data_IF_051847261037
#
_entry.id   IF_051847261037
#
_cell.length_a   1.000
_cell.length_b   1.000
_cell.length_c   1.000
_cell.angle_alpha   90.00
_cell.angle_beta   90.00
_cell.angle_gamma   90.00
#
_symmetry.space_group_name_H-M   'P 1'
#
loop_
_entity.id
_entity.type
_entity.pdbx_description
1 polymer ?
#
# COMPACT_ATOMS: atom_id res chain seq x y z
N UNK A 1 -30.61 7.49 -12.27
CA UNK A 1 -29.70 8.58 -11.32
C UNK A 1 -30.03 7.84 -10.26
N UNK A 2 -30.99 6.94 -9.94
CA UNK A 2 -31.01 6.41 -8.60
C UNK A 2 -30.15 5.35 -8.10
N UNK A 3 -29.48 4.64 -8.51
CA UNK A 3 -27.75 3.70 -8.04
C UNK A 3 -27.18 4.60 -8.02
N UNK A 4 -26.87 5.85 -8.53
CA UNK A 4 -25.62 6.66 -8.85
C UNK A 4 -26.12 7.50 -7.25
N UNK A 5 -26.99 7.52 -6.81
CA UNK A 5 -27.48 8.52 -5.73
C UNK A 5 -27.23 7.84 -4.40
N UNK A 6 -27.52 6.58 -4.52
CA UNK A 6 -27.25 5.88 -3.39
C UNK A 6 -25.68 5.18 -3.10
N UNK A 7 -25.10 4.99 -4.33
CA UNK A 7 -23.71 4.65 -4.07
C UNK A 7 -22.76 5.68 -5.51
N UNK A 8 -21.46 6.21 -5.01
CA UNK A 8 -20.42 6.76 -6.11
C UNK A 8 -19.93 5.53 -6.80
N UNK A 9 -19.91 4.74 -6.71
CA UNK A 9 -19.60 3.39 -7.82
C UNK A 9 -20.96 2.35 -7.47
N UNK A 10 -21.27 2.10 -9.28
CA UNK A 10 -22.12 1.25 -9.05
C UNK A 10 -21.74 -0.34 -9.26
N UNK A 11 -22.09 -1.60 -8.89
CA UNK A 11 -21.40 -2.78 -8.84
C UNK A 11 -22.11 -3.16 -10.12
N UNK A 12 -21.86 -3.73 -11.07
CA UNK A 12 -22.39 -4.49 -12.22
C UNK A 12 -22.33 -6.13 -11.87
N UNK A 13 -23.08 -6.69 -12.32
CA UNK A 13 -23.47 -7.72 -12.36
C UNK A 13 -23.34 -8.45 -13.93
N UNK A 14 -22.83 -9.27 -14.73
CA UNK A 14 -22.92 -9.12 -16.51
C UNK A 14 -24.23 -9.01 -17.16
N UNK A 15 -25.79 -9.48 -16.45
CA UNK A 15 -26.82 -8.63 -17.20
C UNK A 15 -26.82 -7.38 -16.95
N UNK A 16 -26.45 -6.67 -15.77
CA UNK A 16 -26.44 -5.26 -15.44
C UNK A 16 -25.11 -4.67 -16.62
N UNK A 17 -24.07 -5.46 -16.27
CA UNK A 17 -23.59 -4.51 -17.51
C UNK A 17 -23.92 -4.73 -19.33
N UNK A 18 -24.21 -6.08 -19.26
CA UNK A 18 -25.34 -5.80 -20.93
C UNK A 18 -26.43 -4.83 -20.99
N UNK A 19 -26.90 -4.53 -19.92
CA UNK A 19 -28.24 -3.30 -19.90
C UNK A 19 -27.40 -2.17 -19.80
N UNK A 20 -26.40 -1.87 -19.06
CA UNK A 20 -26.02 -0.25 -19.11
C UNK A 20 -25.25 0.40 -19.18
N UNK A 21 -24.28 -0.84 -20.10
CA UNK A 21 -23.04 -0.40 -20.28
C UNK A 21 -22.81 -1.09 -22.12
N UNK A 22 -23.36 -2.41 -22.65
CA UNK A 22 -23.69 -2.18 -23.74
C UNK A 22 -24.82 -2.29 -24.45
N UNK A 23 -26.06 -2.12 -23.92
CA UNK A 23 -27.40 -1.78 -24.52
C UNK A 23 -27.24 -0.10 -25.21
N UNK A 24 -27.90 0.31 -26.35
CA UNK A 24 -28.18 1.11 -27.09
C UNK A 24 -29.23 1.68 -26.64
N UNK A 25 -29.76 3.04 -26.60
CA UNK A 25 -29.15 4.35 -26.99
C UNK A 25 -28.57 4.92 -25.32
N UNK A 26 -27.68 5.05 -25.75
CA UNK A 26 -26.78 5.62 -24.27
C UNK A 26 -26.51 7.32 -24.31
N UNK A 27 -26.56 8.13 -23.78
CA UNK A 27 -26.35 9.48 -23.52
C UNK A 27 -24.96 9.80 -22.11
N UNK A 28 -24.77 8.85 -21.98
CA UNK A 28 -23.42 9.30 -20.94
C UNK A 28 -22.37 7.99 -21.00
N UNK A 29 -21.45 7.80 -20.61
CA UNK A 29 -20.19 7.83 -20.48
C UNK A 29 -20.03 7.11 -18.88
N UNK A 30 -19.38 5.57 -19.14
CA UNK A 30 -18.91 5.38 -17.87
C UNK A 30 -17.90 5.11 -18.14
N UNK A 31 -17.15 5.00 -16.88
CA UNK A 31 -15.48 4.86 -16.32
C UNK A 31 -16.16 3.34 -15.32
N UNK A 32 -15.40 2.20 -16.27
CA UNK A 32 -15.73 0.74 -15.50
C UNK A 32 -14.23 0.58 -15.10
N UNK A 33 -14.25 -0.07 -13.55
CA UNK A 33 -13.39 -0.74 -12.71
C UNK A 33 -13.57 -2.61 -13.15
N UNK A 34 -12.49 -3.27 -13.85
CA UNK A 34 -12.76 -4.34 -13.95
C UNK A 34 -11.25 -5.15 -12.51
N UNK A 35 -12.23 -5.37 -11.81
CA UNK A 35 -11.80 -6.16 -10.53
C UNK A 35 -11.52 -7.39 -10.32
N UNK A 36 -10.96 -7.98 -9.50
CA UNK A 36 -10.94 -9.01 -8.33
C UNK A 36 -10.72 -8.95 -6.81
N UNK A 37 -11.80 -8.40 -6.12
CA UNK A 37 -11.53 -8.33 -4.61
C UNK A 37 -12.03 -9.20 -3.40
N UNK A 38 -12.84 -10.39 -4.16
CA UNK A 38 -12.79 -11.73 -3.56
C UNK A 38 -11.54 -11.96 -2.80
N UNK A 39 -11.56 -12.32 -1.95
CA UNK A 39 -10.92 -13.16 -0.48
C UNK A 39 -9.76 -14.38 -1.02
N UNK A 40 -10.36 -15.54 -1.77
CA UNK A 40 -10.54 -16.26 -3.00
C UNK A 40 -8.96 -16.10 -3.79
N UNK A 41 -9.03 -14.63 -4.15
CA UNK A 41 -8.15 -14.39 -5.12
C UNK A 41 -6.85 -13.60 -5.02
N UNK A 42 -6.69 -13.08 -3.56
CA UNK A 42 -6.08 -12.27 -2.58
C UNK A 42 -5.10 -11.31 -3.47
N UNK A 43 -5.94 -10.66 -4.15
CA UNK A 43 -5.21 -9.50 -5.20
C UNK A 43 -5.47 -8.10 -4.65
N UNK A 44 -3.85 -8.33 -3.82
CA UNK A 44 -3.58 -6.71 -3.18
C UNK A 44 -3.50 -5.45 -3.84
N UNK A 45 -2.95 -5.92 -5.19
CA UNK A 45 -3.20 -3.92 -6.17
C UNK A 45 -4.64 -4.16 -6.28
N UNK A 46 -5.65 -5.10 -6.78
CA UNK A 46 -6.94 -4.94 -7.35
C UNK A 46 -7.64 -3.97 -5.67
N UNK A 47 -7.01 -4.25 -4.74
CA UNK A 47 -7.72 -3.16 -3.04
C UNK A 47 -7.09 -1.92 -3.54
N UNK A 48 -6.22 -1.39 -3.48
CA UNK A 48 -5.72 -0.39 -3.56
C UNK A 48 -5.72 0.31 -4.50
N UNK A 49 -5.98 0.00 -5.84
CA UNK A 49 -6.56 0.44 -7.35
C UNK A 49 -8.05 0.75 -6.34
N UNK A 50 -8.91 -0.19 -6.36
CA UNK A 50 -10.67 0.40 -5.72
C UNK A 50 -10.36 1.32 -4.77
N UNK A 51 -9.71 1.41 -3.89
CA UNK A 51 -9.33 2.88 -3.00
C UNK A 51 -9.21 3.94 -3.77
N UNK A 52 -8.27 4.06 -4.93
CA UNK A 52 -8.35 5.04 -5.33
C UNK A 52 -9.44 5.91 -6.47
N UNK A 53 -9.96 4.18 -6.94
CA UNK A 53 -10.92 4.54 -7.70
C UNK A 53 -12.43 5.13 -7.19
N UNK A 54 -12.34 4.73 -5.87
CA UNK A 54 -13.42 5.02 -4.96
C UNK A 54 -13.36 6.35 -4.14
N UNK A 55 -12.06 6.95 -4.35
CA UNK A 55 -11.56 8.13 -4.18
C UNK A 55 -12.27 9.40 -5.19
N UNK A 56 -11.54 8.87 -6.68
CA UNK A 56 -12.18 9.54 -7.44
C UNK A 56 -13.60 9.47 -7.96
N UNK A 57 -14.44 8.75 -7.86
CA UNK A 57 -15.90 8.59 -8.09
C UNK A 57 -17.13 9.23 -6.39
N UNK A 58 -16.10 9.40 -5.77
CA UNK A 58 -16.49 10.07 -4.53
C UNK A 58 -16.45 11.34 -4.82
N UNK A 59 -15.04 12.38 -4.85
CA UNK A 59 -14.43 13.69 -5.82
C UNK A 59 -15.63 14.17 -6.72
N UNK A 60 -15.60 12.77 -7.64
CA UNK A 60 -16.99 13.43 -8.53
C UNK A 60 -18.61 14.02 -8.11
N UNK A 61 -18.63 12.99 -7.31
CA UNK A 61 -19.92 12.93 -6.72
C UNK A 61 -20.27 14.31 -5.88
N UNK A 62 -19.09 14.65 -5.04
CA UNK A 62 -19.30 16.02 -4.24
C UNK A 62 -19.15 17.01 -4.96
N UNK A 63 -18.38 16.74 -6.35
CA UNK A 63 -18.39 18.55 -7.63
C UNK A 63 -19.38 18.93 -7.73
N UNK A 64 -19.20 20.36 -7.75
CA UNK A 64 -20.03 21.27 -7.98
C UNK A 64 -20.90 20.91 -9.86
N UNK A 65 -19.51 20.48 -10.65
CA UNK A 65 -19.58 19.71 -11.70
C UNK A 65 -20.29 18.58 -12.25
N UNK A 66 -20.90 18.38 -11.00
CA UNK A 66 -21.44 16.68 -10.92
C UNK A 66 -23.00 16.90 -12.16
N UNK A 67 -22.47 15.95 -13.69
CA UNK A 67 -23.37 15.56 -14.29
C UNK A 67 -23.72 14.68 -14.83
N UNK A 68 -25.21 13.95 -15.34
CA UNK A 68 -25.70 12.54 -15.41
C UNK A 68 -24.98 12.28 -16.59
N UNK A 69 -23.89 12.74 -17.06
CA UNK A 69 -23.05 12.49 -18.41
C UNK A 69 -21.72 11.56 -18.03
N UNK A 70 -21.27 11.47 -16.57
CA UNK A 70 -20.17 10.38 -16.40
C UNK A 70 -20.53 9.48 -15.09
N UNK A 71 -20.38 7.89 -15.12
CA UNK A 71 -20.72 7.38 -14.11
C UNK A 71 -19.85 6.30 -14.02
N UNK A 72 -19.61 5.87 -12.47
CA UNK A 72 -18.54 5.05 -12.34
C UNK A 72 -18.94 3.40 -12.24
N UNK A 73 -18.72 2.90 -12.68
CA UNK A 73 -18.79 1.02 -12.28
C UNK A 73 -18.10 0.19 -11.78
N UNK A 74 -18.01 -0.84 -11.60
CA UNK A 74 -17.30 -2.18 -11.04
C UNK A 74 -17.61 -2.99 -11.49
N UNK A 75 -16.71 -4.22 -12.12
CA UNK A 75 -17.02 -5.46 -12.26
C UNK A 75 -16.31 -6.49 -11.58
N UNK A 76 -16.80 -7.30 -10.61
CA UNK A 76 -15.71 -8.28 -9.80
C UNK A 76 -15.80 -9.47 -11.23
N UNK A 77 -14.72 -9.98 -10.63
CA UNK A 77 -14.26 -11.56 -11.81
C UNK A 77 -15.23 -12.29 -11.32
N UNK A 78 -15.58 -12.42 -10.01
CA UNK A 78 -16.64 -13.29 -9.56
C UNK A 78 -18.34 -13.01 -9.73
N UNK A 79 -18.46 -12.01 -10.53
CA UNK A 79 -19.69 -11.89 -10.28
C UNK A 79 -19.89 -11.07 -11.59
N UNK A 80 -18.94 -10.91 -12.60
CA UNK A 80 -19.34 -11.24 -14.11
C UNK A 80 -18.47 -11.58 -14.78
N UNK A 81 -17.89 -13.14 -15.24
CA UNK A 81 -16.36 -13.94 -15.38
C UNK A 81 -16.56 -13.39 -17.01
N UNK A 82 -18.37 -13.63 -17.03
CA UNK A 82 -18.57 -13.64 -19.06
C UNK A 82 -18.14 -12.27 -18.91
N UNK A 83 -18.19 -11.13 -18.56
CA UNK A 83 -17.65 -9.17 -19.44
C UNK A 83 -15.92 -9.70 -19.42
N UNK A 84 -15.14 -10.19 -18.55
CA UNK A 84 -13.75 -10.44 -18.65
C UNK A 84 -13.59 -11.19 -20.15
N UNK A 85 -14.17 -11.85 -20.14
CA UNK A 85 -13.96 -12.89 -21.41
C UNK A 85 -14.58 -12.07 -22.52
N UNK A 86 -15.85 -11.29 -22.69
CA UNK A 86 -16.13 -10.69 -23.54
C UNK A 86 -15.41 -9.46 -24.34
N UNK A 87 -14.45 -9.15 -22.94
CA UNK A 87 -13.70 -8.00 -23.13
C UNK A 87 -12.26 -8.41 -23.06
N UNK A 88 -12.29 -9.51 -23.32
CA UNK A 88 -10.98 -10.28 -23.50
C UNK A 88 -10.04 -9.56 -22.30
N UNK A 89 -10.17 -9.98 -21.26
CA UNK A 89 -9.52 -9.34 -20.27
C UNK A 89 -9.08 -10.35 -19.35
N UNK A 90 -7.71 -11.02 -19.32
CA UNK A 90 -7.25 -11.77 -18.31
C UNK A 90 -6.24 -11.74 -17.03
N UNK A 91 -6.19 -10.38 -17.26
CA UNK A 91 -6.29 -9.51 -15.69
C UNK A 91 -6.87 -8.57 -15.06
N UNK A 92 -6.47 -8.68 -13.94
CA UNK A 92 -7.35 -7.24 -13.14
C UNK A 92 -6.20 -6.53 -12.15
N UNK A 93 -6.13 -5.60 -11.93
CA UNK A 93 -7.45 -3.91 -11.96
C UNK A 93 -7.17 -3.64 -13.36
N UNK A 94 -8.13 -3.30 -14.09
CA UNK A 94 -8.41 -2.99 -15.39
C UNK A 94 -9.21 -1.44 -15.55
N UNK A 95 -8.70 -0.77 -15.50
CA UNK A 95 -10.23 0.41 -15.75
C UNK A 95 -10.08 0.93 -17.40
N UNK A 96 -11.55 1.28 -17.82
CA UNK A 96 -11.82 1.22 -19.26
C UNK A 96 -12.91 2.26 -19.53
N UNK A 97 -12.74 3.15 -20.56
CA UNK A 97 -14.30 4.40 -20.32
C UNK A 97 -14.70 3.28 -21.50
N UNK A 98 -16.25 3.76 -21.27
CA UNK A 98 -16.78 3.37 -22.75
C UNK A 98 -17.80 4.19 -23.01
N UNK A 99 -17.56 4.80 -23.75
CA UNK A 99 -18.31 6.20 -24.79
C UNK A 99 -19.80 6.03 -24.77
N UNK A 100 -20.25 7.13 -24.90
CA UNK A 100 -21.90 7.15 -24.92
C UNK A 100 -22.16 6.64 -26.63
N UNK A 101 -21.08 7.13 -27.39
CA UNK A 101 -21.08 6.90 -28.75
C UNK A 101 -20.26 5.88 -29.46
N UNK A 102 -20.30 4.29 -29.37
CA UNK A 102 -20.06 3.38 -30.08
C UNK A 102 -18.68 2.67 -29.22
N UNK A 103 -18.08 2.08 -29.89
CA UNK A 103 -17.23 0.94 -28.81
C UNK A 103 -16.14 1.90 -28.53
N UNK A 104 -15.68 0.93 -27.55
CA UNK A 104 -14.46 1.58 -26.73
C UNK A 104 -13.05 1.84 -27.68
N UNK A 105 -12.27 2.55 -27.71
CA UNK A 105 -11.02 2.64 -28.69
C UNK A 105 -9.75 2.09 -27.64
N UNK A 106 -8.86 1.88 -28.05
CA UNK A 106 -7.63 1.46 -27.41
C UNK A 106 -6.97 2.40 -26.76
N UNK A 107 -7.08 3.95 -26.53
CA UNK A 107 -6.62 5.23 -25.45
C UNK A 107 -8.07 4.81 -24.43
N UNK A 108 -8.95 3.96 -24.72
CA UNK A 108 -10.14 4.15 -23.79
C UNK A 108 -9.85 3.17 -22.33
N UNK A 109 -8.41 2.53 -22.90
CA UNK A 109 -8.21 1.75 -21.86
C UNK A 109 -7.01 2.60 -21.32
N UNK A 110 -6.98 2.28 -19.67
CA UNK A 110 -5.60 2.85 -19.04
C UNK A 110 -4.58 1.88 -19.11
N UNK A 111 -3.79 2.33 -19.42
CA UNK A 111 -2.17 1.47 -19.14
C UNK A 111 -1.68 1.85 -17.89
N UNK A 112 -2.42 0.82 -16.84
CA UNK A 112 -1.80 0.88 -15.21
C UNK A 112 -0.45 1.04 -15.33
N UNK A 113 -0.26 -0.14 -15.90
CA UNK A 113 1.74 -0.38 -15.72
C UNK A 113 2.21 0.79 -16.10
N UNK A 114 2.64 1.47 -16.99
CA UNK A 114 3.18 2.90 -17.47
C UNK A 114 3.00 4.02 -16.60
N UNK A 115 1.96 4.32 -16.27
CA UNK A 115 1.31 5.47 -15.42
C UNK A 115 0.82 5.33 -14.20
N UNK A 116 0.42 4.21 -13.60
CA UNK A 116 0.03 3.51 -12.34
C UNK A 116 -1.63 3.93 -12.32
N UNK A 117 -1.56 4.14 -10.92
CA UNK A 117 -3.07 3.90 -10.43
C UNK A 117 -3.89 5.17 -9.30
N UNK A 118 -2.62 6.09 -9.25
CA UNK A 118 -3.51 6.88 -8.68
C UNK A 118 -4.72 7.52 -8.74
N UNK A 119 -4.99 8.17 -8.14
CA UNK A 119 -6.90 8.80 -8.22
C UNK A 119 -6.15 10.07 -9.22
N UNK A 120 -5.30 11.05 -9.20
CA UNK A 120 -5.16 11.83 -9.57
C UNK A 120 -4.72 11.94 -11.16
N UNK A 121 -3.74 10.40 -11.56
CA UNK A 121 -3.85 10.11 -12.66
C UNK A 121 -4.98 9.85 -13.62
N UNK A 122 -5.86 8.85 -12.77
CA UNK A 122 -7.13 8.28 -13.43
C UNK A 122 -8.18 9.63 -13.55
N UNK A 123 -8.06 10.43 -12.83
CA UNK A 123 -8.76 11.86 -12.96
C UNK A 123 -8.10 12.60 -14.41
N UNK A 124 -7.38 12.59 -14.36
CA UNK A 124 -6.28 13.26 -15.35
C UNK A 124 -6.78 12.26 -17.22
N UNK A 125 -6.77 10.56 -16.61
CA UNK A 125 -6.60 10.29 -17.75
C UNK A 125 -8.44 10.20 -18.52
N UNK A 126 -9.70 10.84 -17.03
CA UNK A 126 -10.83 10.31 -17.58
C UNK A 126 -11.28 11.91 -18.24
N UNK A 127 -10.31 12.97 -17.90
CA UNK A 127 -10.74 14.45 -18.46
C UNK A 127 -10.07 14.36 -19.90
N UNK A 128 -8.93 13.49 -20.14
CA UNK A 128 -8.48 13.42 -21.61
C UNK A 128 -9.60 13.03 -22.45
N UNK A 129 -10.38 11.61 -21.81
CA UNK A 129 -11.19 10.97 -22.73
C UNK A 129 -12.65 11.36 -22.42
N UNK A 130 -13.06 12.00 -21.81
CA UNK A 130 -14.35 12.28 -21.70
C UNK A 130 -14.36 14.08 -21.39
N UNK A 131 -13.75 14.83 -21.31
CA UNK A 131 -13.45 16.50 -21.65
C UNK A 131 -14.01 16.84 -19.92
N UNK A 132 -14.23 16.01 -18.96
CA UNK A 132 -14.60 16.26 -17.76
C UNK A 132 -13.51 16.59 -16.86
N UNK A 133 -13.50 17.59 -16.14
CA UNK A 133 -12.24 17.71 -15.06
C UNK A 133 -12.50 16.81 -13.94
N UNK A 134 -12.01 16.12 -12.81
CA UNK A 134 -12.43 16.27 -11.43
C UNK A 134 -11.47 16.34 -10.86
N UNK A 135 -11.70 17.06 -9.57
CA UNK A 135 -11.02 17.32 -9.06
C UNK A 135 -10.59 16.69 -7.30
N UNK A 136 -9.82 16.00 -7.28
CA UNK A 136 -9.70 14.73 -6.22
C UNK A 136 -9.56 15.26 -4.95
N UNK A 137 -9.71 15.09 -4.21
CA UNK A 137 -10.13 15.38 -2.56
C UNK A 137 -9.66 14.07 -1.95
N UNK A 138 -8.39 13.96 -1.54
CA UNK A 138 -8.24 12.97 -0.43
C UNK A 138 -8.59 13.44 0.50
N UNK A 139 -9.55 12.31 1.44
CA UNK A 139 -9.85 12.90 2.95
C UNK A 139 -8.87 12.86 3.83
N UNK A 140 -8.61 13.40 4.44
CA UNK A 140 -7.51 13.51 5.74
C UNK A 140 -7.54 12.13 5.96
N UNK A 141 -6.16 11.50 6.24
CA UNK A 141 -6.28 10.33 7.22
C UNK A 141 -5.58 10.58 8.92
N UNK A 142 -7.26 11.02 9.40
CA UNK A 142 -6.45 11.16 11.02
C UNK A 142 -6.23 10.17 12.02
N UNK A 143 -5.63 8.78 11.07
CA UNK A 143 -5.15 7.46 11.96
C UNK A 143 -3.93 7.88 12.41
N UNK A 144 -3.27 8.56 11.22
CA UNK A 144 -1.41 8.89 11.17
C UNK A 144 -1.58 9.84 12.74
N UNK A 145 -2.51 10.77 12.55
CA UNK A 145 -2.41 12.41 13.62
C UNK A 145 -2.79 11.80 14.77
N UNK A 146 -4.05 10.54 15.02
CA UNK A 146 -4.23 10.11 16.12
C UNK A 146 -2.96 9.14 16.85
N UNK A 147 -2.46 8.37 16.15
CA UNK A 147 -1.38 7.73 16.37
C UNK A 147 -0.50 8.63 17.16
N UNK A 148 0.24 9.53 16.22
CA UNK A 148 1.15 10.58 17.02
C UNK A 148 1.12 10.86 18.00
N UNK A 149 -0.69 11.82 18.43
CA UNK A 149 -0.75 12.10 19.64
C UNK A 149 -0.85 11.29 20.93
N UNK A 150 -1.63 10.12 20.52
CA UNK A 150 -1.19 8.36 21.80
C UNK A 150 0.33 8.49 21.95
N UNK A 151 1.22 8.32 21.07
CA UNK A 151 2.55 7.86 21.26
C UNK A 151 2.92 9.78 22.07
N UNK A 152 2.43 10.86 21.32
CA UNK A 152 3.31 12.16 22.63
C UNK A 152 2.32 11.79 23.71
N UNK A 153 1.25 11.22 23.94
CA UNK A 153 0.99 10.97 25.26
C UNK A 153 1.52 9.74 26.23
N UNK A 154 1.73 8.95 25.24
CA UNK A 154 2.42 7.28 26.27
C UNK A 154 4.24 7.84 26.74
N UNK A 155 4.49 9.15 25.81
CA UNK A 155 5.94 9.30 26.11
C UNK A 155 5.58 10.42 27.16
N UNK A 156 4.73 11.30 27.67
CA UNK A 156 4.59 12.07 28.27
C UNK A 156 3.91 11.40 29.98
N UNK A 157 3.49 11.16 29.95
CA UNK A 157 3.28 9.69 30.64
C UNK A 157 4.32 8.51 31.23
N UNK A 158 5.04 8.56 30.77
CA UNK A 158 6.22 7.22 30.90
C UNK A 158 7.17 8.80 31.45
N UNK A 159 7.11 9.45 31.29
CA UNK A 159 8.46 10.51 31.61
C UNK A 159 7.50 11.04 33.43
N UNK A 160 6.06 11.13 33.03
CA UNK A 160 5.84 11.69 34.57
C UNK A 160 6.03 10.47 35.52
N UNK A 161 5.62 9.54 34.97
CA UNK A 161 5.77 8.32 35.83
C UNK A 161 7.01 8.28 36.12
N UNK A 162 8.18 7.94 35.36
CA UNK A 162 9.57 8.01 35.72
C UNK A 162 10.26 9.38 36.25
N UNK A 163 9.62 10.27 36.25
CA UNK A 163 10.04 11.92 36.81
C UNK A 163 11.45 11.84 38.24
N UNK A 164 11.17 10.97 38.84
CA UNK A 164 12.28 10.93 39.84
C UNK A 164 13.68 9.96 39.52
N UNK A 165 13.03 9.09 38.24
CA UNK A 165 14.29 8.24 38.23
C UNK A 165 14.85 8.53 36.55
N UNK A 166 15.02 9.59 36.24
CA UNK A 166 15.78 10.61 34.84
C UNK A 166 17.16 9.78 34.16
N UNK A 167 17.58 8.65 35.25
CA UNK A 167 19.13 8.15 35.01
C UNK A 167 19.16 7.78 33.07
N UNK A 168 17.95 6.94 32.84
CA UNK A 168 18.28 6.33 31.55
C UNK A 168 18.36 7.30 30.54
N UNK A 169 18.08 8.33 30.53
CA UNK A 169 17.95 9.55 29.47
C UNK A 169 18.73 10.32 29.45
N UNK A 170 20.04 10.08 30.35
CA UNK A 170 21.32 10.04 31.05
C UNK A 170 22.17 9.76 30.68
N UNK A 171 21.63 8.50 30.34
CA UNK A 171 22.90 7.11 30.10
C UNK A 171 22.82 7.47 28.70
N UNK A 172 24.66 7.27 28.18
CA UNK A 172 24.73 7.48 26.96
C UNK A 172 24.51 6.21 26.08
N UNK A 173 24.63 5.09 26.86
CA UNK A 173 24.70 3.54 26.49
C UNK A 173 22.90 3.08 26.05
N UNK A 174 21.86 3.81 26.78
CA UNK A 174 20.75 3.44 25.89
C UNK A 174 20.22 4.37 24.88
N UNK A 175 20.64 5.86 24.54
CA UNK A 175 20.72 6.11 23.70
C UNK A 175 21.43 5.68 21.97
N UNK A 176 23.22 5.47 22.65
CA UNK A 176 23.20 4.03 21.51
C UNK A 176 22.47 2.94 21.27
N UNK A 177 21.95 1.95 22.13
CA UNK A 177 21.36 1.32 22.00
C UNK A 177 19.80 1.52 20.94
N UNK A 178 19.14 2.67 21.43
CA UNK A 178 18.07 3.07 20.75
C UNK A 178 18.30 3.40 19.15
N UNK A 179 19.64 3.84 19.21
CA UNK A 179 20.22 4.54 17.88
C UNK A 179 20.91 3.30 16.78
N UNK A 180 20.95 2.12 17.47
CA UNK A 180 21.21 1.22 16.75
C UNK A 180 19.66 0.13 16.25
N UNK A 181 18.50 0.06 17.34
CA UNK A 181 18.24 -0.24 16.71
C UNK A 181 16.72 0.36 15.28
N UNK A 182 16.78 1.46 15.46
CA UNK A 182 16.91 2.73 14.28
C UNK A 182 17.70 1.95 13.35
N UNK A 183 18.40 2.16 13.49
CA UNK A 183 20.06 1.69 11.80
C UNK A 183 19.43 -0.15 11.45
N UNK A 184 19.09 -1.02 12.45
CA UNK A 184 18.74 -2.01 11.75
C UNK A 184 17.31 -1.85 11.03
N UNK A 185 16.30 -1.47 11.78
CA UNK A 185 14.88 -1.15 11.15
C UNK A 185 15.03 -0.89 9.82
N UNK A 186 15.62 0.08 9.37
CA UNK A 186 15.99 0.77 8.25
C UNK A 186 16.72 0.23 7.19
N UNK A 187 17.77 -0.76 7.79
CA UNK A 187 18.73 -1.34 6.60
C UNK A 187 18.09 -2.47 6.30
N UNK A 188 17.34 -3.44 7.34
CA UNK A 188 16.15 -4.24 6.88
C UNK A 188 15.63 -4.47 6.08
N UNK A 189 14.81 -3.16 5.26
CA UNK A 189 13.64 -2.76 4.39
C UNK A 189 12.54 -2.98 5.04
N UNK A 190 12.65 -2.79 6.28
CA UNK A 190 11.19 -1.86 7.10
C UNK A 190 10.34 -0.77 6.29
N UNK A 191 11.41 0.22 5.70
CA UNK A 191 10.53 0.83 4.61
C UNK A 191 10.01 0.51 3.43
N UNK A 192 10.34 -0.04 3.25
CA UNK A 192 9.59 -1.11 2.04
C UNK A 192 8.45 -1.56 2.28
N UNK A 193 8.48 -2.94 3.27
CA UNK A 193 7.61 -3.22 3.87
C UNK A 193 6.30 -2.19 4.03
N UNK A 194 6.64 -1.11 4.81
CA UNK A 194 5.33 0.08 5.22
C UNK A 194 5.06 0.21 3.20
N UNK A 195 5.62 0.70 2.41
CA UNK A 195 4.99 0.89 1.29
C UNK A 195 4.01 0.12 0.62
N UNK A 196 4.48 -1.02 0.18
CA UNK A 196 4.32 -2.32 -0.38
C UNK A 196 3.54 -3.03 0.62
N UNK A 197 2.94 -3.33 1.81
CA UNK A 197 2.62 -3.92 2.36
C UNK A 197 2.61 -5.69 1.91
N UNK A 198 3.41 -6.17 1.91
CA UNK A 198 3.84 -7.36 1.69
C UNK A 198 2.92 -8.54 2.35
N UNK A 199 3.03 -9.94 2.00
CA UNK A 199 2.04 -10.78 2.81
C UNK A 199 3.19 -11.30 4.26
N UNK A 200 3.13 -11.62 5.47
CA UNK A 200 3.76 -11.92 6.20
C UNK A 200 4.65 -13.15 5.91
N UNK A 201 3.97 -14.27 4.91
CA UNK A 201 4.58 -15.35 4.61
C UNK A 201 3.77 -15.89 3.90
N UNK A 202 4.30 -16.84 2.66
CA UNK A 202 3.65 -17.08 1.59
C UNK A 202 3.69 -19.16 1.44
N UNK A 203 2.61 -19.79 1.68
CA UNK A 203 2.55 -20.99 1.27
C UNK A 203 2.44 -21.21 -0.03
N UNK A 204 3.04 -21.98 -0.61
CA UNK A 204 3.38 -22.71 -1.63
C UNK A 204 2.26 -23.64 -1.91
N UNK A 205 1.66 -24.11 -3.05
CA UNK A 205 0.94 -24.52 -3.46
C UNK A 205 1.29 -26.05 -2.89
N UNK A 206 2.19 -26.75 -2.80
CA UNK A 206 2.65 -28.04 -2.59
C UNK A 206 2.54 -28.25 -0.40
N UNK A 207 2.29 -27.09 -0.36
CA UNK A 207 1.96 -27.18 1.30
C UNK A 207 3.32 -26.68 2.28
N UNK A 208 4.14 -26.55 1.25
CA UNK A 208 5.52 -25.90 2.22
C UNK A 208 5.58 -24.68 2.35
N UNK A 209 5.83 -24.07 4.07
CA UNK A 209 5.88 -22.53 3.71
C UNK A 209 7.52 -21.67 3.38
N UNK A 210 7.18 -20.82 2.18
CA UNK A 210 8.35 -20.17 1.72
C UNK A 210 8.80 -18.88 3.58
N UNK A 211 9.52 -19.10 3.74
CA UNK A 211 10.16 -17.93 4.52
C UNK A 211 10.95 -16.81 3.75
N UNK A 212 11.41 -16.79 2.58
CA UNK A 212 12.02 -16.23 1.51
C UNK A 212 11.34 -16.03 0.23
N UNK A 213 11.52 -14.73 -0.19
CA UNK A 213 10.89 -14.52 -1.59
C UNK A 213 11.85 -15.17 -2.48
N UNK A 214 11.34 -15.83 -3.84
CA UNK A 214 12.20 -16.57 -4.39
C UNK A 214 12.51 -14.98 -5.52
N UNK A 215 12.17 -14.01 -5.89
CA UNK A 215 12.22 -13.10 -6.99
C UNK A 215 12.79 -12.11 -6.13
N UNK A 216 13.89 -11.25 -6.75
CA UNK A 216 14.81 -10.05 -6.31
C UNK A 216 13.94 -8.46 -6.08
N UNK A 217 12.98 -8.86 -6.65
CA UNK A 217 11.70 -7.56 -6.54
C UNK A 217 10.96 -7.71 -5.57
N UNK A 218 10.78 -8.83 -4.26
CA UNK A 218 9.93 -8.55 -3.46
C UNK A 218 10.73 -9.06 -2.21
N UNK A 219 9.90 -9.24 -1.05
CA UNK A 219 10.08 -9.32 0.15
C UNK A 219 9.08 -9.86 1.31
N UNK A 220 9.68 -10.84 2.58
CA UNK A 220 8.03 -11.02 3.16
C UNK A 220 8.48 -10.32 4.57
N UNK A 221 7.46 -9.92 5.02
CA UNK A 221 7.90 -9.20 6.73
C UNK A 221 9.00 -10.20 7.41
N UNK A 222 8.57 -11.74 7.40
CA UNK A 222 9.47 -12.50 8.05
C UNK A 222 10.95 -12.32 7.18
N UNK A 223 11.72 -12.21 6.71
CA UNK A 223 12.75 -11.87 6.07
C UNK A 223 13.50 -10.39 6.53
N UNK A 224 12.59 -9.50 6.50
CA UNK A 224 13.44 -8.34 7.31
C UNK A 224 13.38 -8.93 8.84
N UNK A 225 12.83 -9.70 9.87
CA UNK A 225 12.97 -9.87 11.32
C UNK A 225 14.18 -10.63 10.97
N UNK A 226 14.49 -11.86 9.79
CA UNK A 226 16.01 -12.59 9.91
C UNK A 226 17.13 -11.35 9.57
N UNK A 227 16.60 -10.59 9.09
CA UNK A 227 17.99 -9.51 8.26
C UNK A 227 18.42 -8.60 9.74
N UNK A 228 17.34 -8.40 10.60
CA UNK A 228 17.40 -7.88 11.53
C UNK A 228 18.34 -8.36 12.43
N UNK A 229 18.20 -9.73 13.06
CA UNK A 229 18.83 -10.69 13.51
C UNK A 229 19.82 -10.98 13.14
N UNK A 230 20.35 -11.35 12.23
CA UNK A 230 21.39 -11.39 11.88
C UNK A 230 22.90 -10.28 11.44
N UNK A 231 21.93 -9.53 11.17
CA UNK A 231 22.92 -7.73 11.40
C UNK A 231 23.31 -7.19 12.87
N UNK A 232 22.29 -7.87 14.04
CA UNK A 232 22.56 -7.57 15.33
C UNK A 232 23.13 -8.67 15.81
N UNK A 233 23.46 -9.80 15.57
CA UNK A 233 24.87 -11.10 15.43
C UNK A 233 26.13 -10.20 15.01
N UNK A 234 25.90 -9.99 14.07
CA UNK A 234 27.23 -9.29 13.45
C UNK A 234 28.13 -8.31 14.07
N UNK A 235 27.09 -6.99 14.37
CA UNK A 235 27.15 -6.19 15.13
C UNK A 235 28.10 -6.30 17.24
N UNK A 236 27.36 -7.19 17.47
CA UNK A 236 27.51 -7.97 18.60
C UNK A 236 28.93 -8.60 18.65
N UNK A 237 28.90 -8.94 17.75
CA UNK A 237 30.34 -10.06 17.29
C UNK A 237 31.58 -8.83 17.34
N UNK A 238 31.13 -8.01 16.43
CA UNK A 238 32.63 -7.12 16.29
C UNK A 238 32.80 -6.42 17.61
N UNK A 239 31.75 -5.81 18.66
CA UNK A 239 31.55 -5.42 19.71
C UNK A 239 32.68 -6.18 20.81
N UNK A 240 32.01 -7.52 20.44
CA UNK A 240 33.16 -8.47 21.67
C UNK A 240 34.43 -8.74 21.26
N UNK A 241 34.71 -8.39 19.63
CA UNK A 241 35.87 -8.72 19.30
C UNK A 241 36.69 -7.55 19.98
N UNK A 242 35.96 -6.07 19.73
CA UNK A 242 36.80 -5.38 20.21
C UNK A 242 37.67 -4.75 21.63
N UNK A 243 35.96 -5.71 22.26
CA UNK A 243 36.43 -5.50 24.24
C UNK A 243 37.60 -6.32 24.38
N UNK A 244 37.54 -7.72 23.55
CA UNK A 244 38.70 -8.62 24.02
C UNK A 244 39.93 -8.60 23.19
N UNK A 245 40.37 -7.65 22.09
CA UNK A 245 41.03 -6.67 21.59
C UNK A 245 42.02 -5.54 23.20
N UNK A 246 40.88 -4.57 23.12
CA UNK A 246 41.08 -3.41 24.09
C UNK A 246 41.87 -4.33 25.65
N UNK A 247 41.03 -5.39 26.47
CA UNK A 247 41.20 -5.89 27.30
C UNK A 247 42.61 -6.53 27.32
N UNK A 248 42.89 -7.33 26.22
CA UNK A 248 44.59 -7.33 25.60
C UNK A 248 45.76 -6.51 25.91
N UNK A 249 45.39 -5.37 25.36
CA UNK A 249 46.32 -4.16 25.28
C UNK A 249 46.56 -3.46 27.03
N UNK A 250 45.55 -3.70 27.88
CA UNK A 250 45.66 -3.14 29.03
C UNK A 250 46.18 -4.14 30.28
N UNK A 251 46.01 -4.85 29.95
CA UNK A 251 46.70 -6.26 30.31
C UNK A 251 48.90 -6.52 30.49
N UNK A 252 49.08 -5.78 29.33
CA UNK A 252 50.21 -5.74 28.56
C UNK A 252 50.87 -4.27 28.63
N UNK A 253 50.07 -3.00 29.32
CA UNK A 253 50.35 -1.91 29.84
C UNK A 253 50.84 -2.43 31.66
N UNK A 254 49.50 -2.83 32.04
CA UNK A 254 49.85 -2.89 33.53
C UNK A 254 50.52 -3.82 34.44
N UNK A 255 51.48 -5.00 33.45
CA UNK A 255 52.38 -5.48 33.14
C UNK A 255 53.58 -5.22 33.34
N UNK A 256 53.77 -3.62 32.51
CA UNK A 256 54.99 -3.14 32.33
C UNK A 256 55.10 -1.70 33.22
N UNK A 257 54.24 -1.82 34.34
CA UNK A 257 54.22 -0.51 34.94
C UNK A 257 54.80 -1.21 36.63
N UNK A 258 54.82 -2.72 37.16
CA UNK A 258 55.39 -3.96 37.84
C UNK A 258 57.00 -3.81 37.95
N UNK A 259 57.39 -3.78 36.97
CA UNK A 259 58.81 -3.11 36.81
C UNK A 259 59.92 -2.08 36.80
#
# INVERSE_FOLDING_TARGET
MDMSSKRAIIRFTGDKFRQFIKATPRNYSFIVMLTALSPHRQCVVCRHAYDEFQLVANSWRYSQMNTNKLFFGMVDFDEGPDVFSSLGMNSAPVFMHFPEKGKPKKGDQMDIQRIGFQAETIARWIAERTDIQIRVFRPPNYSGTIALVILFALIAALLYMRRNNLDFLYNKTSWGLAAMCIVFAMTSGQMWNHIRGPPFMHRSSRGSVGYIHGSSGGQFIVETYIVIVLNAAIVLGMILLHEAAASRGDSKKRKKSCL
#
